data_IF_693619890938
#
_entry.id   IF_693619890938
#
_cell.length_a   1.000
_cell.length_b   1.000
_cell.length_c   1.000
_cell.angle_alpha   90.00
_cell.angle_beta   90.00
_cell.angle_gamma   90.00
#
_symmetry.space_group_name_H-M   'P 1'
#
loop_
_entity.id
_entity.type
_entity.pdbx_description
1 polymer ?
#
# COMPACT_ATOMS: atom_id res chain seq x y z
N UNK A 1 -5.48 -5.65 -13.74
CA UNK A 1 -6.06 -4.22 -12.64
C UNK A 1 -5.19 -4.48 -11.84
N UNK A 2 -4.28 -3.98 -11.20
CA UNK A 2 -3.80 -4.06 -9.69
C UNK A 2 -4.95 -3.56 -8.94
N UNK A 3 -5.34 -4.54 -8.18
CA UNK A 3 -6.14 -4.06 -6.95
C UNK A 3 -5.29 -3.22 -6.41
N UNK A 4 -5.28 -1.62 -6.04
CA UNK A 4 -4.43 -0.74 -4.99
C UNK A 4 -4.82 -1.42 -3.83
N UNK A 5 -3.58 -1.56 -2.68
CA UNK A 5 -4.13 -1.59 -1.79
C UNK A 5 -4.94 -1.32 -0.98
N UNK A 6 -5.40 -0.88 0.06
CA UNK A 6 -5.83 -0.22 1.16
C UNK A 6 -5.26 0.96 1.43
N UNK A 7 -3.37 0.77 1.60
CA UNK A 7 -2.45 1.91 2.13
C UNK A 7 -2.70 2.47 0.92
N UNK A 8 -2.49 1.94 -0.10
CA UNK A 8 -2.70 2.82 -1.40
C UNK A 8 -3.58 3.69 -1.59
N UNK A 9 -4.75 3.82 -1.21
CA UNK A 9 -6.11 4.46 -1.41
C UNK A 9 -5.70 5.05 -0.58
N UNK A 10 -5.74 5.07 0.61
CA UNK A 10 -5.63 6.12 1.61
C UNK A 10 -4.70 7.48 1.64
N UNK A 11 -3.51 6.35 1.24
CA UNK A 11 -2.05 7.56 0.59
C UNK A 11 -2.23 8.41 -0.48
N UNK A 12 -3.22 7.72 -1.36
CA UNK A 12 -3.92 8.63 -2.33
C UNK A 12 -4.74 9.98 -2.01
N UNK A 13 -5.84 9.05 -1.11
CA UNK A 13 -6.82 9.81 -0.70
C UNK A 13 -6.13 11.37 0.14
N UNK A 14 -5.49 11.15 1.18
CA UNK A 14 -4.56 12.20 1.89
C UNK A 14 -3.46 12.84 0.93
N UNK A 15 -2.88 12.43 -0.05
CA UNK A 15 -2.38 13.35 -1.26
C UNK A 15 -3.11 14.52 -1.59
N UNK A 16 -4.38 13.74 -2.09
CA UNK A 16 -5.76 14.81 -2.25
C UNK A 16 -5.99 16.15 -1.88
N UNK A 17 -6.23 15.32 -0.33
CA UNK A 17 -6.20 16.44 0.73
C UNK A 17 -5.52 17.29 1.02
N UNK A 18 -4.26 17.42 1.05
CA UNK A 18 -3.32 17.91 0.97
C UNK A 18 -2.94 19.14 0.08
N UNK A 19 -3.43 18.53 -1.31
CA UNK A 19 -3.15 19.40 -2.42
C UNK A 19 -4.65 20.50 -2.03
N UNK A 20 -5.19 20.17 -1.89
CA UNK A 20 -6.70 21.13 -1.42
C UNK A 20 -6.43 22.24 -0.61
N UNK A 21 -5.83 21.24 0.74
CA UNK A 21 -5.66 22.30 1.86
C UNK A 21 -4.70 23.24 2.55
N UNK A 22 -3.94 23.35 0.51
CA UNK A 22 -2.50 23.96 0.75
C UNK A 22 -1.65 23.60 1.72
N UNK A 23 -2.10 22.46 2.84
CA UNK A 23 -0.79 21.64 3.23
C UNK A 23 0.11 20.66 3.34
N UNK A 24 1.19 21.30 2.15
CA UNK A 24 2.16 20.82 1.37
C UNK A 24 3.38 20.82 2.48
N UNK A 25 3.43 21.68 2.93
CA UNK A 25 4.92 21.70 4.07
C UNK A 25 4.40 21.13 5.06
N UNK A 26 3.23 20.68 5.57
CA UNK A 26 2.93 19.61 7.19
C UNK A 26 4.22 18.82 7.18
N UNK A 27 4.95 18.28 8.46
CA UNK A 27 5.82 17.77 8.22
C UNK A 27 5.20 16.45 9.14
N UNK A 28 3.93 16.65 10.25
CA UNK A 28 3.26 15.48 10.36
C UNK A 28 2.66 14.52 9.80
N UNK A 29 1.90 15.21 8.49
CA UNK A 29 1.67 15.03 7.20
C UNK A 29 2.53 13.92 6.51
N UNK A 30 3.80 14.64 5.97
CA UNK A 30 4.92 14.22 5.06
C UNK A 30 5.20 12.55 5.95
N UNK A 31 5.24 12.90 7.21
CA UNK A 31 5.46 11.72 8.17
C UNK A 31 4.32 10.38 8.02
N UNK A 32 3.21 10.70 8.05
CA UNK A 32 2.34 9.99 8.08
C UNK A 32 2.04 9.44 6.93
N UNK A 33 2.00 10.00 5.34
CA UNK A 33 3.04 9.63 3.57
C UNK A 33 3.55 8.29 4.19
N UNK A 34 5.00 8.95 4.92
CA UNK A 34 6.41 7.86 4.97
C UNK A 34 5.73 6.36 5.62
N UNK A 35 4.35 6.91 7.12
CA UNK A 35 4.31 5.55 7.03
C UNK A 35 3.07 4.63 6.55
N UNK A 36 2.53 5.58 5.72
CA UNK A 36 1.17 4.62 4.48
C UNK A 36 2.18 3.84 3.31
N UNK A 37 3.05 4.55 2.96
CA UNK A 37 4.38 3.87 2.10
C UNK A 37 4.60 2.95 2.57
N UNK A 38 5.49 2.53 3.50
CA UNK A 38 5.87 1.37 4.55
C UNK A 38 4.94 0.58 4.33
N UNK A 39 3.73 0.67 4.80
CA UNK A 39 2.84 -0.29 5.12
C UNK A 39 2.05 -1.03 4.12
N UNK A 40 1.86 -0.24 2.94
CA UNK A 40 1.94 -0.35 1.51
C UNK A 40 2.84 -1.48 1.03
N UNK A 41 3.95 -1.13 1.33
CA UNK A 41 5.61 -2.05 0.97
C UNK A 41 5.17 -3.42 1.35
N UNK A 42 4.86 -3.37 2.95
CA UNK A 42 4.76 -4.71 3.73
C UNK A 42 3.24 -5.42 3.21
N UNK A 43 2.36 -4.36 2.52
CA UNK A 43 1.06 -5.48 2.16
C UNK A 43 1.21 -6.35 0.71
N UNK A 44 1.96 -5.68 0.00
CA UNK A 44 2.62 -6.03 -1.12
C UNK A 44 3.40 -7.14 -1.14
N UNK A 45 4.54 -7.51 -0.12
CA UNK A 45 5.56 -8.35 0.50
C UNK A 45 4.63 -9.54 1.27
N UNK A 46 3.60 -9.23 1.47
CA UNK A 46 2.74 -10.10 2.42
C UNK A 46 1.72 -11.09 1.52
N UNK A 47 1.22 -10.34 0.03
CA UNK A 47 0.17 -10.96 -0.40
C UNK A 47 1.28 -11.56 -2.27
N UNK A 48 2.37 -11.47 -1.99
CA UNK A 48 2.94 -11.76 -3.25
C UNK A 48 3.19 -13.15 -2.31
N UNK A 49 3.73 -13.37 -0.84
CA UNK A 49 4.20 -14.42 -0.25
C UNK A 49 2.89 -15.59 -0.17
N UNK A 50 1.54 -15.17 0.13
CA UNK A 50 0.81 -15.82 -0.08
C UNK A 50 -0.01 -16.34 -1.47
N UNK A 51 0.44 -16.01 -2.29
CA UNK A 51 0.27 -15.90 -3.83
C UNK A 51 1.40 -17.13 -3.92
N UNK A 52 2.61 -17.04 -3.81
CA UNK A 52 3.60 -17.95 -4.09
C UNK A 52 3.32 -19.46 -3.65
N UNK A 53 2.80 -18.97 -1.92
CA UNK A 53 2.37 -20.30 -1.52
C UNK A 53 1.32 -21.09 -1.70
N UNK A 54 0.28 -20.26 -2.16
CA UNK A 54 -0.68 -20.89 -3.34
C UNK A 54 -0.43 -21.50 -4.61
N UNK A 55 0.86 -21.16 -4.81
CA UNK A 55 1.30 -21.50 -6.60
C UNK A 55 1.50 -22.80 -6.02
N UNK A 56 2.39 -22.96 -5.24
CA UNK A 56 3.28 -24.30 -4.78
C UNK A 56 2.14 -25.28 -4.09
N UNK A 57 1.31 -25.31 -3.25
CA UNK A 57 0.24 -25.97 -2.94
C UNK A 57 -0.34 -26.69 -4.38
N UNK A 58 -1.06 -25.75 -5.18
CA UNK A 58 -1.23 -26.46 -6.46
C UNK A 58 -0.56 -27.03 -7.22
N UNK A 59 0.50 -26.88 -7.57
CA UNK A 59 1.39 -27.28 -8.18
C UNK A 59 2.11 -29.04 -7.70
N UNK A 60 1.89 -29.13 -6.69
CA UNK A 60 2.27 -30.18 -5.48
C UNK A 60 1.16 -31.10 -5.55
N UNK A 61 -0.21 -30.83 -6.21
CA UNK A 61 -1.20 -31.56 -5.98
C UNK A 61 -1.63 -31.71 -7.54
N UNK A 62 -0.96 -32.06 -8.50
CA UNK A 62 -1.04 -32.46 -9.84
C UNK A 62 0.15 -33.91 -10.00
#
# INVERSE_FOLDING_TARGET
MTTKSIPDLLRRSLESHMAEADLRDDEELKDILGKLNVLSGKVAAAKAQVLARRAQAKEKSE
#
